data_IF_871894885435
#
_entry.id   IF_871894885435
#
_cell.length_a   1.000
_cell.length_b   1.000
_cell.length_c   1.000
_cell.angle_alpha   90.00
_cell.angle_beta   90.00
_cell.angle_gamma   90.00
#
_symmetry.space_group_name_H-M   'P 1'
#
loop_
_entity.id
_entity.type
_entity.pdbx_description
1 polymer ?
#
# COMPACT_ATOMS: atom_id res chain seq x y z
N UNK A 1 9.94 -7.46 -40.95
CA UNK A 1 10.06 -6.99 -39.86
C UNK A 1 8.43 -7.17 -39.24
N UNK A 2 8.55 -8.29 -37.75
CA UNK A 2 7.33 -7.83 -37.28
C UNK A 2 6.66 -6.55 -36.33
N UNK A 3 5.63 -5.68 -37.01
CA UNK A 3 5.28 -4.60 -36.31
C UNK A 3 4.97 -4.68 -35.51
N UNK A 4 5.32 -4.48 -33.84
CA UNK A 4 5.16 -4.62 -32.61
C UNK A 4 4.33 -3.25 -32.65
N UNK A 5 2.70 -3.84 -32.23
CA UNK A 5 2.01 -2.92 -31.84
C UNK A 5 2.03 -1.40 -31.34
N UNK A 6 2.19 -0.42 -31.64
CA UNK A 6 2.47 0.65 -30.78
C UNK A 6 2.01 0.68 -29.52
N UNK A 7 3.00 0.69 -28.35
CA UNK A 7 2.46 0.99 -26.74
C UNK A 7 1.33 0.75 -26.37
N UNK A 8 0.81 -0.06 -26.03
CA UNK A 8 -0.40 -0.60 -25.11
C UNK A 8 0.07 0.05 -23.91
N UNK A 9 -0.35 1.38 -23.36
CA UNK A 9 -0.16 2.30 -22.73
C UNK A 9 -1.34 1.69 -21.47
N UNK A 10 -1.09 0.44 -20.80
CA UNK A 10 -2.06 0.15 -19.86
C UNK A 10 -2.07 1.43 -18.30
N UNK A 11 -3.57 1.21 -18.02
CA UNK A 11 -3.22 1.94 -16.72
C UNK A 11 -2.99 1.22 -15.46
N UNK A 12 -2.42 1.49 -14.62
CA UNK A 12 -2.18 0.64 -13.36
C UNK A 12 -3.51 -0.50 -12.95
N UNK A 13 -4.59 0.18 -12.96
CA UNK A 13 -5.87 -0.44 -12.55
C UNK A 13 -6.84 -1.46 -13.26
N UNK A 14 -6.04 -1.42 -14.49
CA UNK A 14 -6.20 -2.21 -15.40
C UNK A 14 -5.60 -3.73 -15.54
N UNK A 15 -4.08 -3.88 -14.97
CA UNK A 15 -2.97 -4.73 -15.12
C UNK A 15 -3.96 -6.18 -14.72
N UNK A 16 -4.07 -6.02 -13.52
CA UNK A 16 -4.91 -6.99 -13.03
C UNK A 16 -5.95 -7.53 -13.41
N UNK A 17 -6.76 -6.91 -14.06
CA UNK A 17 -7.80 -7.65 -15.21
C UNK A 17 -7.29 -7.88 -16.66
N UNK A 18 -6.40 -7.33 -16.66
CA UNK A 18 -5.71 -7.88 -18.17
C UNK A 18 -5.20 -9.55 -17.47
N UNK A 19 -4.61 -9.52 -16.54
CA UNK A 19 -3.69 -10.93 -16.11
C UNK A 19 -4.90 -11.50 -16.07
N UNK A 20 -5.91 -11.35 -15.35
CA UNK A 20 -7.09 -12.61 -15.45
C UNK A 20 -7.64 -12.94 -16.57
N UNK A 21 -7.84 -11.90 -18.09
CA UNK A 21 -8.05 -12.30 -19.34
C UNK A 21 -7.10 -13.33 -19.67
N UNK A 22 -5.91 -13.03 -19.43
CA UNK A 22 -5.17 -13.45 -20.13
C UNK A 22 -4.66 -15.39 -19.61
N UNK A 23 -5.16 -15.53 -18.05
CA UNK A 23 -5.09 -16.92 -17.29
C UNK A 23 -5.98 -17.57 -17.90
N UNK A 24 -7.61 -17.02 -18.12
CA UNK A 24 -8.72 -17.36 -18.69
C UNK A 24 -8.52 -17.84 -19.95
N UNK A 25 -8.11 -16.94 -20.71
CA UNK A 25 -7.45 -17.56 -21.70
C UNK A 25 -6.29 -18.54 -22.32
N UNK A 26 -5.79 -18.78 -21.16
CA UNK A 26 -4.23 -19.12 -21.87
C UNK A 26 -4.14 -20.71 -22.76
N UNK A 27 -4.99 -21.29 -21.96
CA UNK A 27 -5.14 -22.72 -22.87
C UNK A 27 -5.30 -22.41 -24.48
N UNK A 28 -6.01 -21.15 -24.88
CA UNK A 28 -6.90 -21.05 -25.80
C UNK A 28 -6.03 -20.52 -26.75
N UNK A 29 -5.41 -19.29 -26.46
CA UNK A 29 -4.54 -18.32 -27.20
C UNK A 29 -2.63 -18.41 -27.15
N UNK A 30 -2.46 -19.02 -25.53
CA UNK A 30 -0.58 -19.47 -25.90
C UNK A 30 -0.27 -20.08 -26.96
N UNK A 31 -1.09 -21.36 -27.26
CA UNK A 31 -0.59 -21.78 -28.93
C UNK A 31 -0.45 -21.32 -30.04
N UNK A 32 -1.62 -20.59 -29.89
CA UNK A 32 -1.60 -19.53 -30.89
C UNK A 32 -0.45 -18.44 -31.36
N UNK A 33 -0.14 -18.22 -29.66
CA UNK A 33 1.10 -16.80 -29.86
C UNK A 33 2.19 -17.58 -29.80
N UNK A 34 2.50 -19.04 -29.95
CA UNK A 34 3.50 -19.93 -30.41
C UNK A 34 4.34 -19.71 -28.99
N UNK A 35 3.65 -20.25 -28.02
CA UNK A 35 3.81 -20.34 -26.92
C UNK A 35 3.53 -21.71 -26.22
N UNK A 36 4.35 -22.41 -25.81
CA UNK A 36 3.94 -23.79 -25.15
C UNK A 36 4.58 -24.02 -24.07
N UNK A 37 4.72 -23.52 -23.09
CA UNK A 37 4.35 -22.93 -21.95
C UNK A 37 3.37 -23.54 -20.74
N UNK A 38 2.96 -23.96 -19.77
CA UNK A 38 1.87 -24.30 -19.04
C UNK A 38 1.49 -22.95 -18.51
N UNK A 39 0.60 -22.71 -17.85
CA UNK A 39 -0.28 -21.35 -17.47
C UNK A 39 1.06 -20.81 -16.40
N UNK A 40 1.09 -19.59 -16.49
CA UNK A 40 2.72 -19.15 -15.45
C UNK A 40 1.48 -18.89 -14.05
N UNK A 41 0.76 -19.59 -13.56
CA UNK A 41 0.12 -19.49 -12.39
C UNK A 41 0.64 -19.89 -11.61
N UNK A 42 1.26 -20.01 -10.00
CA UNK A 42 2.06 -20.78 -8.40
C UNK A 42 0.55 -21.77 -8.16
N UNK A 43 1.33 -22.40 -7.73
CA UNK A 43 0.27 -23.46 -6.54
C UNK A 43 -0.73 -23.07 -5.70
N UNK A 44 0.09 -21.90 -4.91
CA UNK A 44 -0.26 -21.49 -4.02
C UNK A 44 0.05 -19.69 -4.17
N UNK A 45 -0.90 -18.88 -3.98
CA UNK A 45 -1.53 -17.40 -3.90
C UNK A 45 -1.87 -17.19 -2.53
N UNK A 46 -1.48 -16.16 -1.99
CA UNK A 46 -1.10 -15.79 -0.58
C UNK A 46 -1.44 -14.09 -0.91
N UNK A 47 -2.83 -13.75 -0.44
CA UNK A 47 -2.54 -12.64 -0.69
C UNK A 47 -2.87 -11.77 1.03
N UNK A 48 -2.16 -10.88 1.55
CA UNK A 48 -2.48 -10.26 2.40
C UNK A 48 -3.01 -8.65 2.28
N UNK A 49 -3.81 -7.83 3.61
CA UNK A 49 -4.24 -6.88 3.38
C UNK A 49 -5.36 -6.71 2.42
N UNK A 50 -6.50 -7.80 1.94
CA UNK A 50 -7.27 -7.84 0.85
C UNK A 50 -8.27 -6.71 1.31
N UNK A 51 -8.30 -5.93 2.59
CA UNK A 51 -9.63 -4.96 2.29
C UNK A 51 -9.00 -4.02 1.88
N UNK A 52 -7.67 -3.98 1.75
CA UNK A 52 -7.10 -2.54 0.84
C UNK A 52 -7.34 -2.96 -0.68
N UNK A 53 -7.60 -4.05 -0.85
CA UNK A 53 -7.61 -4.56 -2.83
C UNK A 53 -8.86 -4.03 -3.17
N UNK A 54 -8.86 -4.34 -4.89
CA UNK A 54 -9.53 -3.70 -5.55
C UNK A 54 -10.81 -4.81 -6.02
N UNK A 55 -12.14 -4.53 -6.61
CA UNK A 55 -12.53 -5.96 -7.46
C UNK A 55 -11.89 -6.84 -8.23
N UNK A 56 -10.74 -6.24 -9.09
CA UNK A 56 -10.20 -6.66 -9.87
C UNK A 56 -8.95 -7.38 -9.75
N UNK A 57 -8.39 -7.25 -8.36
CA UNK A 57 -7.77 -8.24 -7.65
C UNK A 57 -8.44 -9.48 -7.04
N UNK A 58 -9.58 -9.62 -6.72
CA UNK A 58 -10.84 -10.43 -6.37
C UNK A 58 -10.61 -11.69 -7.75
N UNK A 59 -10.92 -10.46 -8.83
CA UNK A 59 -11.08 -11.54 -10.53
C UNK A 59 -9.40 -12.17 -10.30
N UNK A 60 -8.78 -11.22 -10.45
CA UNK A 60 -7.41 -12.27 -10.37
C UNK A 60 -7.21 -13.67 -9.56
N UNK A 61 -7.61 -13.39 -8.34
CA UNK A 61 -7.86 -14.72 -7.47
C UNK A 61 -8.46 -15.72 -8.16
N UNK A 62 -9.52 -15.53 -8.53
CA UNK A 62 -10.65 -16.75 -9.27
C UNK A 62 -9.83 -17.09 -10.32
N UNK A 63 -9.48 -16.36 -11.30
CA UNK A 63 -8.69 -16.94 -12.21
C UNK A 63 -7.65 -17.93 -12.18
N UNK A 64 -6.64 -17.24 -11.11
CA UNK A 64 -5.47 -18.11 -10.57
C UNK A 64 -6.16 -19.59 -10.03
N UNK A 65 -6.83 -19.39 -8.97
CA UNK A 65 -8.18 -20.88 -8.57
C UNK A 65 -8.59 -21.77 -9.39
N UNK A 66 -8.58 -21.07 -10.86
CA UNK A 66 -9.61 -21.88 -11.74
C UNK A 66 -8.60 -22.55 -12.64
N UNK A 67 -7.00 -22.10 -12.75
CA UNK A 67 -6.16 -22.57 -13.64
C UNK A 67 -4.95 -23.56 -12.02
N UNK A 68 -6.00 -23.85 -10.89
CA UNK A 68 -5.84 -24.80 -10.26
C UNK A 68 -5.02 -24.14 -9.00
N UNK A 69 -4.20 -22.90 -8.90
CA UNK A 69 -3.79 -22.68 -7.49
C UNK A 69 -4.57 -22.54 -6.27
N UNK A 70 -4.15 -22.97 -5.04
CA UNK A 70 -4.88 -22.41 -3.67
C UNK A 70 -4.74 -21.11 -3.70
N UNK A 71 -5.71 -20.29 -2.68
CA UNK A 71 -5.92 -19.03 -2.56
C UNK A 71 -6.06 -19.38 -1.00
N UNK A 72 -4.64 -18.16 -0.41
CA UNK A 72 -4.85 -18.55 1.13
C UNK A 72 -5.21 -16.35 0.80
N UNK A 73 -6.19 -15.94 1.92
CA UNK A 73 -6.13 -14.45 1.72
C UNK A 73 -6.37 -14.06 3.16
N UNK A 74 -5.80 -12.98 3.87
CA UNK A 74 -5.96 -12.51 5.02
C UNK A 74 -6.75 -10.93 4.89
N UNK A 75 -7.12 -10.42 5.80
CA UNK A 75 -7.80 -9.58 5.66
C UNK A 75 -8.56 -8.73 7.23
N UNK A 76 -8.53 -7.65 7.70
CA UNK A 76 -9.05 -6.89 8.24
C UNK A 76 -9.67 -5.57 8.10
N UNK A 77 -11.06 -5.74 7.57
CA UNK A 77 -11.98 -4.57 7.19
C UNK A 77 -11.77 -3.11 8.22
N UNK A 78 -11.62 -3.40 9.35
CA UNK A 78 -11.37 -2.60 10.41
C UNK A 78 -10.59 -1.12 10.11
N UNK A 79 -9.45 -2.12 9.48
CA UNK A 79 -8.10 -0.64 9.22
C UNK A 79 -8.13 -0.50 7.53
N UNK A 80 -9.15 -1.00 7.12
CA UNK A 80 -9.29 -0.67 5.54
C UNK A 80 -8.77 1.21 5.39
N UNK A 81 -8.11 1.02 4.39
CA UNK A 81 -7.30 2.57 3.96
C UNK A 81 -7.42 2.83 2.88
N UNK A 82 -7.88 2.16 1.81
CA UNK A 82 -7.13 1.95 0.17
C UNK A 82 -8.48 2.53 -0.51
N UNK A 83 -9.67 2.76 0.39
CA UNK A 83 -11.01 2.91 -0.44
C UNK A 83 -11.03 4.31 -1.64
N UNK A 84 -9.82 5.29 -1.49
CA UNK A 84 -9.55 6.21 -2.44
C UNK A 84 -9.21 5.53 -3.54
N UNK A 85 -8.64 4.54 -3.33
CA UNK A 85 -7.79 3.85 -5.01
C UNK A 85 -9.07 2.93 -5.16
N UNK A 86 -10.03 2.37 -4.61
CA UNK A 86 -10.85 1.52 -4.95
C UNK A 86 -10.55 0.04 -4.61
N UNK A 87 -9.98 -0.28 -2.78
CA UNK A 87 -10.04 -0.71 -1.92
C UNK A 87 -11.21 -0.99 -1.36
N UNK A 88 -11.55 -2.47 -1.35
CA UNK A 88 -12.98 -2.74 -0.95
C UNK A 88 -12.84 -3.31 0.21
N UNK A 89 -13.46 -2.93 1.39
CA UNK A 89 -13.10 -3.21 2.87
C UNK A 89 -13.87 -4.98 3.09
N UNK A 90 -14.24 -5.28 2.36
CA UNK A 90 -15.47 -6.34 2.57
C UNK A 90 -15.00 -7.34 1.25
N UNK A 91 -13.81 -7.50 0.22
CA UNK A 91 -13.34 -8.49 -0.31
C UNK A 91 -13.34 -9.83 0.22
N UNK A 92 -13.21 -9.70 1.16
CA UNK A 92 -13.45 -11.35 2.01
C UNK A 92 -14.32 -11.95 1.96
N UNK A 93 -15.69 -11.46 1.93
CA UNK A 93 -16.96 -11.98 2.14
C UNK A 93 -17.12 -12.22 0.75
N UNK A 94 -16.67 -11.63 -0.16
CA UNK A 94 -17.21 -12.02 -1.56
C UNK A 94 -15.98 -12.72 -2.55
N UNK A 95 -14.58 -13.03 -1.67
CA UNK A 95 -13.78 -13.82 -1.59
C UNK A 95 -14.32 -15.34 -1.66
N UNK A 96 -14.47 -15.44 -0.26
CA UNK A 96 -15.42 -16.48 0.73
C UNK A 96 -16.20 -17.13 -0.16
N UNK A 97 -17.54 -16.37 -0.36
CA UNK A 97 -18.43 -16.54 -1.10
C UNK A 97 -18.60 -17.22 -3.11
N UNK A 98 -17.78 -16.93 -3.12
CA UNK A 98 -16.74 -16.90 -4.48
C UNK A 98 -16.10 -18.82 -4.75
N UNK A 99 -15.36 -18.42 -3.48
CA UNK A 99 -14.22 -19.86 -3.29
C UNK A 99 -15.33 -21.31 -2.41
N UNK A 100 -16.33 -20.28 -1.96
CA UNK A 100 -17.38 -21.76 -1.43
C UNK A 100 -16.25 -22.03 0.13
N UNK A 101 -15.82 -21.12 0.82
CA UNK A 101 -15.43 -21.09 1.66
C UNK A 101 -15.91 -20.63 3.15
N UNK A 102 -15.42 -21.27 4.15
CA UNK A 102 -15.93 -20.52 5.51
C UNK A 102 -14.79 -19.50 5.75
N UNK A 103 -14.81 -18.18 6.45
CA UNK A 103 -14.21 -16.94 6.90
C UNK A 103 -13.33 -17.70 8.29
N UNK A 104 -12.38 -18.04 8.24
CA UNK A 104 -11.61 -18.22 10.13
C UNK A 104 -11.43 -17.04 10.37
N UNK A 105 -11.82 -16.69 12.01
CA UNK A 105 -11.56 -16.03 12.83
C UNK A 105 -10.11 -15.93 13.37
N UNK A 106 -9.13 -14.72 13.09
CA UNK A 106 -7.99 -14.92 14.51
C UNK A 106 -8.08 -14.40 15.71
N UNK A 107 -8.54 -14.89 16.54
CA UNK A 107 -9.08 -14.91 18.44
C UNK A 107 -7.67 -13.96 18.87
N UNK A 108 -6.47 -13.76 18.41
CA UNK A 108 -5.13 -13.45 19.22
C UNK A 108 -4.48 -12.15 18.49
N UNK A 109 -4.33 -11.39 18.92
CA UNK A 109 -2.92 -10.25 19.11
C UNK A 109 -2.00 -10.79 19.49
N UNK A 110 -0.55 -10.45 18.49
CA UNK A 110 0.40 -10.46 18.94
C UNK A 110 1.24 -9.13 19.33
N UNK A 111 1.51 -8.18 18.73
CA UNK A 111 1.98 -7.67 18.34
C UNK A 111 1.24 -6.02 18.99
N UNK A 112 0.85 -6.17 19.81
CA UNK A 112 0.63 -5.17 20.70
C UNK A 112 0.00 -4.65 22.12
N UNK A 113 0.14 -3.52 22.93
CA UNK A 113 0.16 -3.62 24.19
C UNK A 113 -1.42 -3.79 24.05
N UNK A 114 -1.35 -3.93 25.90
CA UNK A 114 -3.31 -4.36 25.92
C UNK A 114 -3.80 -2.86 26.15
N UNK A 115 -2.92 -1.60 26.29
CA UNK A 115 -3.23 -0.12 26.36
C UNK A 115 -4.06 -0.02 24.89
N UNK A 116 -2.80 -0.17 23.91
CA UNK A 116 -3.11 0.15 22.37
C UNK A 116 -4.11 -1.09 22.43
N UNK A 117 -4.53 -1.70 22.37
CA UNK A 117 -5.49 -2.79 22.14
C UNK A 117 -6.73 -2.25 22.52
N UNK A 118 -7.01 -2.01 23.70
CA UNK A 118 -7.92 -1.09 24.22
C UNK A 118 -8.35 0.22 23.71
N UNK A 119 -7.79 1.11 22.86
CA UNK A 119 -7.65 2.20 22.10
C UNK A 119 -8.27 1.55 20.87
N UNK A 120 -7.70 0.86 20.21
CA UNK A 120 -7.93 0.38 19.42
C UNK A 120 -9.46 -0.24 18.73
N UNK A 121 -9.97 -1.06 20.39
CA UNK A 121 -11.01 -1.50 20.45
C UNK A 121 -12.21 -0.50 20.54
N UNK A 122 -11.70 0.29 21.15
CA UNK A 122 -12.59 2.03 21.82
C UNK A 122 -13.22 2.47 19.93
N UNK A 123 -12.14 2.73 19.26
CA UNK A 123 -11.99 3.37 17.94
C UNK A 123 -13.07 2.38 17.21
N UNK A 124 -12.83 1.59 17.25
CA UNK A 124 -13.53 0.27 16.28
C UNK A 124 -15.13 -0.05 16.31
N UNK A 125 -15.23 0.17 17.71
CA UNK A 125 -16.60 0.01 18.14
C UNK A 125 -17.49 1.50 17.58
N UNK A 126 -16.96 2.45 16.87
CA UNK A 126 -17.43 3.40 16.49
C UNK A 126 -17.63 3.72 14.85
N UNK A 127 -16.90 2.50 13.87
CA UNK A 127 -16.76 2.04 12.71
C UNK A 127 -18.35 0.96 13.05
N UNK A 128 -19.01 1.36 11.69
CA UNK A 128 -20.29 0.52 11.54
C UNK A 128 -19.42 -1.24 11.00
N UNK A 129 -19.83 -1.87 11.65
CA UNK A 129 -19.45 -3.65 11.55
C UNK A 129 -20.46 -3.92 10.65
N UNK A 130 -20.16 -5.06 9.64
CA UNK A 130 -20.34 -5.61 8.92
C UNK A 130 -19.77 -6.93 8.63
N UNK A 131 -19.54 -7.37 9.48
CA UNK A 131 -18.47 -8.63 10.56
C UNK A 131 -18.67 -9.32 11.32
N UNK A 132 -18.67 -10.53 11.99
CA UNK A 132 -18.57 -11.00 13.33
C UNK A 132 -18.37 -10.15 14.00
N UNK A 133 -18.72 -10.19 15.52
CA UNK A 133 -17.99 -9.02 16.51
C UNK A 133 -16.61 -10.02 16.81
N UNK A 134 -16.80 -11.57 17.19
CA UNK A 134 -15.70 -12.03 17.45
C UNK A 134 -14.41 -11.55 17.64
N UNK A 135 -14.27 -11.09 16.06
CA UNK A 135 -13.23 -10.40 15.40
C UNK A 135 -12.30 -9.30 16.27
N UNK A 136 -13.25 -8.23 16.80
CA UNK A 136 -12.99 -7.05 17.58
C UNK A 136 -12.74 -7.65 18.82
N UNK A 137 -12.55 -8.18 19.35
CA UNK A 137 -12.95 -9.25 20.77
C UNK A 137 -11.80 -9.87 21.27
N UNK A 138 -10.70 -10.52 20.10
CA UNK A 138 -9.62 -10.65 19.97
C UNK A 138 -8.69 -9.86 20.88
N UNK A 139 -8.33 -10.80 21.60
CA UNK A 139 -7.55 -11.12 22.81
C UNK A 139 -6.24 -10.34 22.64
N UNK A 140 -5.32 -9.82 23.31
CA UNK A 140 -3.89 -9.87 23.75
C UNK A 140 -3.34 -11.20 24.74
N UNK A 141 -1.90 -11.87 24.21
CA UNK A 141 -1.69 -12.67 24.55
C UNK A 141 -1.25 -12.43 25.96
N UNK A 142 -1.04 -13.28 26.88
CA UNK A 142 -1.01 -13.24 28.46
C UNK A 142 0.46 -12.33 29.02
N UNK A 143 1.61 -12.80 28.17
CA UNK A 143 2.71 -11.72 28.19
C UNK A 143 2.57 -10.45 27.07
N UNK A 144 1.84 -9.93 27.01
CA UNK A 144 1.60 -9.06 26.21
C UNK A 144 1.65 -7.87 27.36
N UNK A 145 2.66 -6.91 26.60
CA UNK A 145 2.95 -5.69 27.97
C UNK A 145 1.41 -4.79 28.00
N UNK A 146 1.56 -4.23 28.77
CA UNK A 146 0.34 -3.22 29.24
C UNK A 146 0.58 -2.18 28.15
N UNK A 147 1.79 -1.47 28.44
CA UNK A 147 1.91 -0.16 27.50
C UNK A 147 1.17 1.07 28.34
N UNK A 148 1.70 2.19 27.67
CA UNK A 148 1.02 3.94 28.37
C UNK A 148 0.49 4.48 26.85
N UNK A 149 -1.04 5.04 27.29
CA UNK A 149 -1.34 5.83 26.46
C UNK A 149 -1.26 7.40 26.80
N UNK A 150 -0.32 8.30 26.18
CA UNK A 150 -0.53 9.80 26.83
C UNK A 150 -1.21 10.56 25.54
N UNK A 151 -2.10 11.20 26.05
CA UNK A 151 -3.18 12.23 25.06
C UNK A 151 -2.46 13.52 25.28
N UNK A 152 -1.88 14.19 23.90
CA UNK A 152 -1.57 15.72 23.94
C UNK A 152 -2.29 16.44 23.24
N UNK A 153 -2.77 17.57 23.75
CA UNK A 153 -3.60 18.74 22.86
C UNK A 153 -2.94 19.87 22.49
N UNK A 154 -2.66 20.28 21.69
CA UNK A 154 -1.66 21.16 21.01
C UNK A 154 -3.06 21.89 20.31
N UNK A 155 -3.12 23.63 20.31
CA UNK A 155 -4.06 24.53 19.90
C UNK A 155 -3.41 24.52 18.24
N UNK A 156 -2.53 24.68 17.81
CA UNK A 156 -1.42 25.23 16.73
C UNK A 156 -1.05 24.19 16.40
N UNK A 157 -0.72 23.68 14.99
CA UNK A 157 -0.13 22.61 14.24
C UNK A 157 1.62 22.79 14.87
N UNK A 158 1.90 23.67 15.03
CA UNK A 158 3.62 23.92 15.48
C UNK A 158 3.64 24.08 17.23
N UNK A 159 2.15 24.08 17.85
CA UNK A 159 2.41 23.77 19.04
C UNK A 159 2.57 22.12 19.41
N UNK A 160 1.24 21.27 18.24
CA UNK A 160 1.44 19.90 18.41
C UNK A 160 2.91 19.59 17.77
N UNK A 161 3.61 19.79 17.04
CA UNK A 161 5.33 19.79 16.43
C UNK A 161 5.59 19.58 17.63
N UNK A 162 5.52 21.07 18.63
CA UNK A 162 6.83 21.11 19.43
C UNK A 162 6.41 20.13 20.46
N UNK A 163 5.30 19.57 20.77
CA UNK A 163 4.95 18.53 21.81
C UNK A 163 5.84 17.52 21.34
N UNK A 164 5.68 16.73 20.15
CA UNK A 164 5.42 15.62 19.62
C UNK A 164 6.80 15.86 19.87
N UNK A 165 7.82 16.54 19.36
CA UNK A 165 9.34 16.63 19.41
C UNK A 165 9.98 16.32 20.97
N UNK A 166 8.88 17.00 21.69
CA UNK A 166 9.69 17.01 23.46
C UNK A 166 9.19 15.60 23.71
N UNK A 167 8.27 14.65 23.54
CA UNK A 167 7.62 13.39 23.70
C UNK A 167 8.92 12.69 23.07
N UNK A 168 8.95 12.56 21.76
CA UNK A 168 10.56 11.59 21.13
C UNK A 168 11.29 12.09 21.75
N UNK A 169 11.91 13.29 22.25
CA UNK A 169 13.46 13.50 22.90
C UNK A 169 13.14 12.72 24.66
N UNK A 170 11.85 12.79 25.09
CA UNK A 170 11.90 12.41 26.50
C UNK A 170 12.00 11.00 26.53
N UNK A 171 11.71 10.36 25.41
CA UNK A 171 11.60 9.24 25.76
C UNK A 171 13.10 8.58 24.97
N UNK A 172 13.41 9.42 24.24
CA UNK A 172 15.28 9.07 23.95
C UNK A 172 15.84 9.50 25.14
N UNK A 173 15.69 10.45 26.13
CA UNK A 173 16.35 10.78 27.32
C UNK A 173 16.54 10.20 28.45
N UNK A 174 14.87 9.39 28.59
CA UNK A 174 14.86 9.00 30.03
C UNK A 174 14.64 7.62 29.53
N UNK A 175 13.99 7.34 28.51
CA UNK A 175 13.59 5.95 28.52
C UNK A 175 14.65 4.70 27.69
N UNK A 176 15.57 5.58 27.17
CA UNK A 176 16.68 4.91 26.72
C UNK A 176 16.44 4.14 24.68
N UNK A 177 14.96 4.88 24.36
CA UNK A 177 14.51 4.70 23.50
C UNK A 177 15.56 5.13 22.40
N UNK A 178 16.27 4.66 21.30
CA UNK A 178 16.81 5.21 20.02
C UNK A 178 15.73 5.34 19.07
N UNK A 179 15.85 6.80 18.55
CA UNK A 179 15.34 7.48 17.73
C UNK A 179 14.45 6.76 16.52
N UNK A 180 15.67 6.00 15.55
CA UNK A 180 15.12 4.34 14.83
C UNK A 180 13.82 4.04 15.49
N UNK A 181 13.57 3.44 16.29
CA UNK A 181 12.58 2.78 17.22
C UNK A 181 11.67 3.79 17.61
N UNK A 182 11.10 4.74 17.27
CA UNK A 182 10.35 5.58 17.41
C UNK A 182 9.41 5.93 16.05
N UNK A 183 7.86 6.13 16.03
CA UNK A 183 7.73 6.38 14.74
C UNK A 183 6.29 7.50 15.41
N UNK A 184 6.31 8.42 13.94
CA UNK A 184 5.25 9.15 14.11
C UNK A 184 4.47 9.32 12.75
N UNK A 185 3.10 8.94 13.58
CA UNK A 185 2.26 8.46 11.75
C UNK A 185 1.36 9.76 11.86
N UNK A 186 0.91 10.09 10.75
CA UNK A 186 -0.23 11.56 10.63
C UNK A 186 -0.66 11.47 9.71
N UNK A 187 -2.04 12.03 9.68
CA UNK A 187 -3.31 11.63 9.04
C UNK A 187 -3.38 11.46 7.63
N UNK A 188 -2.14 12.46 7.36
CA UNK A 188 -2.00 12.59 5.84
C UNK A 188 -0.64 12.92 4.92
N UNK A 189 -0.38 12.53 3.75
CA UNK A 189 0.79 13.02 3.29
C UNK A 189 1.34 13.98 3.17
N UNK A 190 0.16 14.98 2.81
CA UNK A 190 0.15 16.43 3.16
C UNK A 190 1.18 17.30 4.27
N UNK A 191 0.77 16.47 5.56
CA UNK A 191 1.23 16.73 6.90
C UNK A 191 2.84 16.34 7.13
N UNK A 192 3.11 15.55 6.48
CA UNK A 192 4.23 14.68 6.55
C UNK A 192 5.36 16.26 6.47
N UNK A 193 6.13 16.87 4.99
CA UNK A 193 6.74 17.76 5.21
C UNK A 193 6.96 18.54 6.43
N UNK A 194 5.37 19.16 6.61
CA UNK A 194 5.69 19.94 7.83
C UNK A 194 6.02 19.57 9.22
N UNK A 195 5.76 18.01 9.75
CA UNK A 195 5.79 17.69 10.66
C UNK A 195 7.28 17.15 10.80
N UNK A 196 7.67 16.88 9.93
CA UNK A 196 9.58 16.69 9.56
C UNK A 196 9.74 18.02 9.80
N UNK A 197 9.78 19.22 9.82
CA UNK A 197 10.47 20.64 9.54
C UNK A 197 10.01 21.13 11.44
N UNK A 198 8.93 20.91 12.07
CA UNK A 198 8.76 20.46 13.61
C UNK A 198 9.68 19.79 14.58
N UNK A 199 9.93 18.66 13.69
CA UNK A 199 10.71 17.57 14.48
C UNK A 199 12.37 18.01 14.42
N UNK A 200 12.92 18.31 13.29
CA UNK A 200 14.01 19.01 13.16
C UNK A 200 14.05 20.00 13.83
N UNK A 201 13.45 21.18 13.93
CA UNK A 201 13.56 22.50 14.63
C UNK A 201 13.54 22.02 16.33
N UNK A 202 12.70 20.72 16.77
CA UNK A 202 12.75 20.53 17.50
C UNK A 202 13.59 19.42 18.40
N UNK A 203 14.99 19.59 16.88
CA UNK A 203 16.38 18.66 17.34
C UNK A 203 16.16 17.16 17.43
N UNK A 204 15.28 16.69 16.83
CA UNK A 204 14.80 15.37 16.64
C UNK A 204 15.13 14.94 15.15
N UNK A 205 16.09 13.35 15.38
CA UNK A 205 16.56 13.15 13.85
C UNK A 205 15.54 12.66 13.15
N UNK A 206 15.27 12.84 11.85
CA UNK A 206 14.20 11.96 11.31
C UNK A 206 14.58 11.14 10.16
N UNK A 207 14.80 10.07 9.88
CA UNK A 207 15.12 8.69 9.31
C UNK A 207 14.49 8.72 8.00
N UNK A 208 14.87 9.02 6.79
CA UNK A 208 13.93 8.26 5.77
C UNK A 208 12.57 9.15 5.45
N UNK A 209 12.40 10.00 6.19
CA UNK A 209 11.01 10.59 5.48
C UNK A 209 11.33 12.82 5.14
N UNK A 210 12.33 12.68 4.88
CA UNK A 210 12.55 14.21 4.67
C UNK A 210 12.35 14.58 3.23
N UNK A 211 12.35 13.39 2.26
CA UNK A 211 11.77 13.49 1.05
C UNK A 211 10.57 12.37 1.07
N UNK A 212 9.39 12.63 1.09
CA UNK A 212 8.94 11.56 0.09
C UNK A 212 9.42 12.17 -1.10
N UNK A 213 10.05 10.74 -1.70
CA UNK A 213 10.91 11.38 -3.23
C UNK A 213 9.59 11.71 -4.19
N UNK A 214 9.60 12.95 -3.91
CA UNK A 214 8.46 13.22 -5.26
C UNK A 214 9.30 13.15 -6.72
N UNK A 215 8.95 12.12 -6.83
CA UNK A 215 10.07 11.48 -8.19
C UNK A 215 9.33 12.58 -9.30
N UNK A 216 8.37 13.19 -9.30
CA UNK A 216 8.20 14.26 -10.09
C UNK A 216 8.93 15.80 -9.89
N UNK A 217 9.35 15.66 -9.11
CA UNK A 217 9.84 17.01 -9.20
C UNK A 217 11.66 17.11 -8.79
N UNK A 218 12.20 15.72 -9.50
CA UNK A 218 13.34 14.91 -9.05
C UNK A 218 13.63 15.64 -11.17
N UNK A 219 14.69 16.48 -10.77
CA UNK A 219 14.97 17.13 -12.73
C UNK A 219 15.05 16.04 -13.27
N UNK A 220 15.86 14.72 -12.94
CA UNK A 220 15.72 13.68 -14.31
C UNK A 220 14.79 12.80 -14.21
N UNK A 221 13.75 12.68 -13.10
CA UNK A 221 12.33 12.13 -13.46
C UNK A 221 11.36 13.02 -14.11
N UNK A 222 11.69 14.28 -13.89
CA UNK A 222 11.05 15.27 -14.47
C UNK A 222 11.32 15.43 -16.39
N UNK A 223 12.56 15.22 -16.73
CA UNK A 223 13.49 15.17 -17.84
C UNK A 223 12.59 13.94 -18.57
N UNK A 224 12.64 12.76 -17.94
CA UNK A 224 11.92 11.36 -18.05
C UNK A 224 10.12 11.82 -18.95
N UNK A 225 9.54 12.41 -17.59
CA UNK A 225 7.99 12.24 -17.63
C UNK A 225 7.70 13.48 -19.32
N UNK A 226 9.07 14.59 -18.94
CA UNK A 226 8.76 15.46 -20.65
C UNK A 226 9.31 14.55 -21.77
N UNK A 227 10.18 13.69 -21.48
CA UNK A 227 10.16 12.50 -22.64
C UNK A 227 9.05 12.08 -23.43
N UNK A 228 8.59 11.45 -22.05
CA UNK A 228 7.10 10.33 -22.25
C UNK A 228 6.29 11.24 -22.63
N UNK A 229 6.03 12.32 -22.45
CA UNK A 229 4.57 13.26 -22.35
C UNK A 229 4.75 13.94 -23.85
N UNK A 230 6.06 14.03 -23.99
CA UNK A 230 6.18 15.12 -25.48
C UNK A 230 5.32 14.01 -26.99
N UNK A 231 4.35 15.06 -27.11
CA UNK A 231 3.59 14.43 -28.75
C UNK A 231 4.60 13.31 -29.37
N UNK A 232 4.09 12.83 -30.03
CA UNK A 232 4.75 11.67 -31.29
C UNK A 232 4.34 12.14 -32.27
N UNK A 233 4.89 13.34 -32.08
CA UNK A 233 4.52 14.05 -33.90
C UNK A 233 6.09 13.77 -34.67
N UNK A 234 5.83 13.76 -35.89
CA UNK A 234 7.48 13.09 -36.95
C UNK A 234 8.00 14.26 -37.39
N UNK A 235 7.95 15.88 -36.69
CA UNK A 235 8.97 16.85 -36.88
C UNK A 235 10.08 16.34 -36.79
N UNK A 236 11.33 16.96 -37.59
CA UNK A 236 12.37 16.69 -37.09
C UNK A 236 12.90 17.64 -36.06
N UNK A 237 12.68 18.45 -35.72
CA UNK A 237 12.58 19.23 -34.42
C UNK A 237 12.69 18.82 -33.16
N UNK A 238 11.43 17.72 -33.36
CA UNK A 238 10.81 16.43 -32.08
C UNK A 238 11.39 15.84 -31.94
N UNK A 239 12.81 15.19 -32.70
CA UNK A 239 13.96 14.10 -32.53
C UNK A 239 15.00 15.01 -32.25
N UNK A 240 15.19 16.03 -32.61
CA UNK A 240 16.50 17.14 -31.95
C UNK A 240 16.11 17.33 -30.52
N UNK A 241 14.86 17.27 -30.38
CA UNK A 241 15.04 17.63 -28.81
C UNK A 241 14.70 16.30 -28.15
N UNK A 242 14.58 15.41 -28.19
CA UNK A 242 14.18 14.62 -27.67
C UNK A 242 15.90 13.46 -27.70
N UNK A 243 16.79 13.44 -28.31
CA UNK A 243 17.64 13.07 -28.68
C UNK A 243 18.90 14.69 -27.56
N UNK A 244 18.65 15.52 -27.36
CA UNK A 244 19.38 16.65 -26.75
C UNK A 244 18.72 16.13 -25.00
N UNK A 245 17.51 15.68 -24.84
CA UNK A 245 16.96 15.59 -23.48
C UNK A 245 17.53 13.82 -23.38
N UNK A 246 17.54 12.75 -24.47
CA UNK A 246 18.22 11.83 -23.95
C UNK A 246 19.90 12.28 -23.81
N UNK A 247 20.36 12.45 -23.99
CA UNK A 247 21.87 13.20 -23.90
C UNK A 247 22.39 13.45 -22.40
N UNK A 248 21.61 14.60 -21.69
CA UNK A 248 21.38 14.83 -20.58
C UNK A 248 20.88 13.63 -19.30
N UNK A 249 20.58 12.46 -20.08
CA UNK A 249 20.14 12.46 -19.14
C UNK A 249 21.54 10.59 -18.98
N UNK A 250 21.88 10.41 -19.51
CA UNK A 250 23.62 9.64 -20.06
C UNK A 250 24.27 10.38 -18.97
N UNK A 251 25.42 9.79 -18.49
CA UNK A 251 26.39 10.49 -17.79
C UNK A 251 27.71 10.80 -18.66
#
# INVERSE_FOLDING_TARGET
>A
SPEYPRTLRVDLSRIQSLAADLIDAWEQDAPSRGVQAPCPVPDVVIVDDLQDCTPSTLRLMEACRDAGARIVAFSDSDVAVAGYRGGEPHLDRRLASALGVEIAELGQVYDMSRAVRELARQACARIAQSGSPARREAAVGDDAPDGRLVTHLGATPSQMGALIARALRSHHLHDGIVFSEQVVIVRSASMVAETIRYLERGGVPVAGGGRAFDFATQPTTRLLLDLVTMPTGQSDTDVAVRRELAERLLP
#
